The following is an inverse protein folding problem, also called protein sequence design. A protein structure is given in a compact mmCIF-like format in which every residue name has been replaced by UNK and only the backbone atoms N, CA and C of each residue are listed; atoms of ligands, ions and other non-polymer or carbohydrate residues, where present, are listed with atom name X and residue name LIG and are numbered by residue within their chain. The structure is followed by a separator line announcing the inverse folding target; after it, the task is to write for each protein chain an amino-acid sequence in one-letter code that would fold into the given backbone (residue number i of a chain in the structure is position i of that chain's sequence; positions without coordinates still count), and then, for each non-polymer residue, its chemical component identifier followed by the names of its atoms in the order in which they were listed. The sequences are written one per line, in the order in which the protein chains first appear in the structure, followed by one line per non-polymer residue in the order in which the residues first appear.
data_IF_459419407911
#
_entry.id   IF_459419407911
#
_cell.length_a   1.000
_cell.length_b   1.000
_cell.length_c   1.000
_cell.angle_alpha   90.00
_cell.angle_beta   90.00
_cell.angle_gamma   90.00
#
_symmetry.space_group_name_H-M   'P 1'
#
loop_
_entity.id
_entity.type
_entity.pdbx_description
1 polymer ?
#
# COMPACT_ATOMS: atom_id res chain seq x y z
N UNK A 1 -9.34 -11.13 20.57
CA UNK A 1 -10.72 -11.24 20.19
C UNK A 1 -10.22 -12.67 18.97
N UNK A 2 -9.45 -11.96 17.96
CA UNK A 2 -9.35 -13.64 17.15
C UNK A 2 -9.39 -14.62 17.85
N UNK A 3 -7.84 -14.54 18.71
CA UNK A 3 -7.75 -15.70 19.28
C UNK A 3 -8.79 -16.01 19.79
N UNK A 4 -9.39 -15.82 20.73
CA UNK A 4 -10.64 -16.44 21.44
C UNK A 4 -11.79 -16.73 21.15
N UNK A 5 -11.78 -16.00 19.75
CA UNK A 5 -13.10 -16.55 19.16
C UNK A 5 -12.87 -17.56 17.57
N UNK A 6 -11.53 -17.65 17.85
CA UNK A 6 -11.04 -18.47 16.55
C UNK A 6 -11.48 -17.76 14.99
N UNK A 7 -11.67 -16.46 15.18
CA UNK A 7 -11.93 -15.40 14.28
C UNK A 7 -10.48 -15.23 13.16
N UNK A 8 -10.49 -15.50 11.43
CA UNK A 8 -9.39 -14.55 11.24
C UNK A 8 -9.59 -12.96 10.97
N UNK A 9 -8.27 -11.86 11.55
CA UNK A 9 -8.72 -11.05 11.24
C UNK A 9 -7.13 -10.32 11.04
N UNK A 10 -7.92 -9.42 9.33
CA UNK A 10 -6.54 -8.71 8.96
C UNK A 10 -6.50 -7.11 9.50
N UNK A 11 -5.33 -7.20 10.25
CA UNK A 11 -5.61 -5.93 10.81
C UNK A 11 -4.85 -4.62 9.60
N UNK A 12 -5.24 -3.49 9.79
CA UNK A 12 -4.82 -2.36 8.70
C UNK A 12 -3.96 -2.15 9.36
N UNK A 13 -3.00 -1.30 8.46
CA UNK A 13 -2.06 -0.28 8.78
C UNK A 13 -1.47 -0.18 9.65
N UNK A 14 -0.69 -0.67 10.02
CA UNK A 14 0.33 -1.08 11.42
C UNK A 14 1.98 -0.05 11.10
N UNK A 15 1.89 0.79 12.07
CA UNK A 15 2.25 1.79 12.23
C UNK A 15 3.69 2.19 13.25
N UNK A 16 3.84 1.16 14.07
CA UNK A 16 4.43 1.19 15.03
C UNK A 16 5.28 -0.09 15.12
N UNK A 17 6.43 0.04 15.73
CA UNK A 17 7.43 -1.08 16.46
C UNK A 17 6.55 -1.94 17.31
N UNK A 18 5.69 -1.49 18.05
CA UNK A 18 4.95 -1.69 18.96
C UNK A 18 3.74 -2.87 18.50
N UNK A 19 3.14 -2.13 17.46
CA UNK A 19 2.20 -3.20 16.96
C UNK A 19 2.34 -3.89 15.90
N UNK A 20 3.22 -3.90 15.40
CA UNK A 20 4.19 -5.00 14.69
C UNK A 20 4.49 -6.36 15.89
N UNK A 21 5.14 -5.64 16.95
CA UNK A 21 5.48 -6.86 18.42
C UNK A 21 4.09 -7.42 18.80
N UNK A 22 3.46 -7.12 18.40
CA UNK A 22 2.00 -7.42 19.41
C UNK A 22 1.05 -8.32 18.05
N UNK A 23 1.07 -7.78 16.74
CA UNK A 23 0.85 -8.78 15.49
C UNK A 23 1.77 -10.30 16.20
N UNK A 24 3.19 -10.05 15.81
CA UNK A 24 3.82 -11.28 15.97
C UNK A 24 3.85 -12.19 17.27
N UNK A 25 3.58 -11.31 18.58
CA UNK A 25 3.36 -12.15 19.16
C UNK A 25 1.51 -13.15 19.23
N UNK A 26 0.84 -12.41 18.55
CA UNK A 26 -0.24 -12.97 18.97
C UNK A 26 -0.39 -14.57 17.66
N UNK A 27 0.44 -14.15 16.17
CA UNK A 27 0.90 -15.25 15.62
C UNK A 27 1.77 -16.35 16.31
N UNK A 28 2.53 -16.15 17.29
CA UNK A 28 3.37 -16.95 17.80
C UNK A 28 2.09 -17.79 18.76
N UNK A 29 1.23 -17.43 19.17
CA UNK A 29 0.44 -18.21 19.82
C UNK A 29 -0.81 -18.91 19.14
N UNK A 30 -0.47 -18.88 17.62
CA UNK A 30 -1.35 -19.28 16.60
C UNK A 30 -2.65 -18.94 16.69
N UNK A 31 -2.80 -17.53 17.37
CA UNK A 31 -4.24 -16.48 16.44
C UNK A 31 -3.39 -16.37 15.22
N UNK A 32 -5.36 -16.49 14.46
CA UNK A 32 -5.49 -16.21 13.02
C UNK A 32 -5.68 -14.98 13.03
N UNK A 33 -4.69 -14.16 12.48
CA UNK A 33 -4.22 -12.99 12.42
C UNK A 33 -2.56 -12.45 11.68
N UNK A 34 -3.62 -11.42 10.22
CA UNK A 34 -2.52 -10.83 9.22
C UNK A 34 -2.51 -9.55 9.80
N UNK A 35 -1.53 -9.12 9.06
CA UNK A 35 -1.42 -7.53 9.29
C UNK A 35 -0.53 -7.16 7.87
N UNK A 36 -1.18 -5.81 7.76
CA UNK A 36 -0.35 -4.85 6.43
C UNK A 36 -0.38 -3.55 7.05
N UNK A 37 0.97 -3.16 6.62
CA UNK A 37 1.32 -1.66 6.26
C UNK A 37 1.30 -0.54 5.04
N UNK A 38 1.66 0.25 4.86
CA UNK A 38 1.30 1.20 4.11
C UNK A 38 2.74 1.48 3.88
N UNK A 39 3.06 2.24 2.55
CA UNK A 39 4.23 3.01 1.97
C UNK A 39 4.59 4.45 2.80
N UNK A 40 3.55 5.27 2.97
CA UNK A 40 3.82 6.43 3.81
C UNK A 40 4.57 5.89 5.41
N UNK A 41 4.36 4.89 6.03
CA UNK A 41 4.70 4.22 7.15
C UNK A 41 5.89 3.68 6.57
N UNK A 42 6.41 3.00 5.87
CA UNK A 42 7.51 2.62 5.54
C UNK A 42 9.11 3.53 4.89
N UNK A 43 8.08 4.74 4.33
CA UNK A 43 9.02 5.63 3.85
C UNK A 43 8.92 7.44 3.97
N UNK A 44 7.95 7.29 5.22
CA UNK A 44 8.00 8.88 5.42
C UNK A 44 8.00 8.51 7.53
N UNK A 45 8.60 9.54 7.78
CA UNK A 45 8.79 10.17 9.44
C UNK A 45 7.91 11.36 9.62
N UNK A 46 7.25 11.42 11.07
CA UNK A 46 6.26 11.88 11.16
C UNK A 46 6.99 13.82 11.22
N UNK A 47 8.63 13.68 10.64
CA UNK A 47 9.03 15.09 10.43
C UNK A 47 8.11 15.87 9.61
N UNK A 48 7.52 15.10 8.63
CA UNK A 48 6.86 15.60 7.48
C UNK A 48 5.66 16.40 8.08
N UNK A 49 5.13 16.21 9.28
CA UNK A 49 4.23 16.88 9.84
C UNK A 49 5.09 18.47 10.44
N UNK A 50 5.76 18.27 10.29
CA UNK A 50 6.50 19.66 10.80
C UNK A 50 6.89 20.59 9.89
N UNK A 51 6.04 20.40 8.61
CA UNK A 51 6.47 21.42 7.74
C UNK A 51 5.81 22.61 7.51
N UNK A 52 6.44 24.08 7.30
CA UNK A 52 4.93 25.62 7.88
C UNK A 52 4.08 25.68 7.47
N UNK A 53 3.85 26.28 8.58
CA UNK A 53 2.08 26.83 7.87
C UNK A 53 1.35 25.54 7.67
N UNK A 54 0.14 25.73 6.96
CA UNK A 54 -0.71 24.31 6.84
C UNK A 54 -0.02 22.58 6.08
N UNK A 55 1.32 23.01 5.53
CA UNK A 55 1.95 22.09 4.47
C UNK A 55 2.02 21.11 5.14
N UNK A 56 1.80 20.55 6.34
CA UNK A 56 2.49 19.60 7.56
C UNK A 56 0.59 19.01 7.49
N UNK A 57 -0.44 19.74 6.86
CA UNK A 57 -1.68 18.82 6.76
C UNK A 57 -1.87 18.26 5.64
N UNK A 58 -0.97 18.29 4.78
CA UNK A 58 -0.73 17.36 3.42
C UNK A 58 -1.08 16.05 3.44
N UNK A 59 0.30 15.79 5.15
CA UNK A 59 0.72 14.40 5.65
C UNK A 59 0.15 13.64 6.42
N UNK A 60 -1.13 14.68 6.71
CA UNK A 60 -2.24 14.23 7.99
C UNK A 60 -2.38 12.87 7.53
N UNK A 61 -2.73 11.64 8.14
CA UNK A 61 -3.51 10.29 8.37
C UNK A 61 -3.64 9.37 9.88
N UNK A 62 -4.40 8.53 9.80
CA UNK A 62 -4.64 7.86 11.23
C UNK A 62 -4.80 6.40 10.43
N UNK A 63 -3.53 5.56 11.37
CA UNK A 63 -2.42 6.38 11.83
C UNK A 63 -1.58 7.73 11.66
N UNK A 64 -1.30 8.19 12.12
CA UNK A 64 -0.07 9.18 12.19
C UNK A 64 1.66 8.70 11.34
N UNK A 65 2.27 9.19 10.88
CA UNK A 65 3.58 8.65 10.71
C UNK A 65 4.28 8.77 11.61
N UNK A 66 5.42 7.89 11.72
CA UNK A 66 6.35 7.49 13.20
C UNK A 66 7.59 8.05 13.18
N UNK A 67 8.19 7.28 14.07
CA UNK A 67 9.60 7.54 14.07
C UNK A 67 10.37 6.76 12.88
N UNK A 68 11.52 7.44 12.51
CA UNK A 68 12.60 5.80 11.90
C UNK A 68 13.18 4.56 12.28
N UNK A 69 12.73 4.57 13.86
CA UNK A 69 12.78 3.24 14.61
C UNK A 69 11.75 2.10 14.11
N UNK A 70 10.65 3.16 14.29
CA UNK A 70 8.95 2.13 13.50
C UNK A 70 9.61 1.53 12.42
N UNK A 71 9.92 2.97 11.57
CA UNK A 71 9.85 1.97 9.53
C UNK A 71 10.78 1.68 10.02
N UNK A 72 12.10 0.77 10.44
CA UNK A 72 12.79 -0.31 10.72
C UNK A 72 12.37 -1.19 11.04
N UNK A 73 11.36 -1.27 11.96
CA UNK A 73 10.50 -2.45 12.65
C UNK A 73 9.47 -3.06 11.62
N UNK A 74 8.85 -1.85 10.89
CA UNK A 74 7.96 -2.30 9.80
C UNK A 74 8.44 -3.55 8.59
N UNK A 75 9.39 -2.96 8.32
CA UNK A 75 11.14 -3.81 7.71
C UNK A 75 11.07 -4.70 7.74
N UNK A 76 11.24 -4.74 9.37
CA UNK A 76 11.47 -6.30 9.60
C UNK A 76 10.57 -7.29 9.81
N UNK A 77 9.30 -6.19 10.43
CA UNK A 77 8.11 -7.14 10.04
C UNK A 77 7.54 -7.80 8.45
N UNK A 78 8.15 -7.06 7.87
CA UNK A 78 7.24 -7.70 6.39
C UNK A 78 8.92 -8.64 6.07
N UNK A 79 10.03 -8.50 6.41
CA UNK A 79 11.10 -9.67 6.15
C UNK A 79 10.42 -10.78 6.60
N UNK A 80 10.33 -10.78 7.98
CA UNK A 80 9.93 -12.17 9.09
C UNK A 80 8.48 -12.74 8.64
N UNK A 81 7.87 -11.87 7.84
CA UNK A 81 6.03 -12.15 7.39
C UNK A 81 5.37 -12.11 8.66
N UNK A 82 5.74 -11.28 9.26
CA UNK A 82 4.62 -10.90 10.64
C UNK A 82 3.63 -9.36 9.94
N UNK A 83 4.08 -9.05 8.66
CA UNK A 83 3.21 -8.08 8.20
C UNK A 83 2.94 -8.76 7.05
N UNK A 84 2.01 -9.06 6.25
CA UNK A 84 1.86 -9.99 4.98
C UNK A 84 1.52 -9.80 3.83
N UNK A 85 1.32 -7.84 3.79
CA UNK A 85 1.12 -7.70 2.87
C UNK A 85 1.14 -5.82 2.69
N UNK A 86 1.51 -4.86 1.96
CA UNK A 86 1.46 -3.42 1.85
C UNK A 86 0.64 -3.05 1.10
N UNK A 87 -0.47 -2.15 1.49
CA UNK A 87 -1.77 -1.58 1.19
C UNK A 87 -1.52 -0.32 0.67
N UNK A 88 -2.39 0.74 0.08
CA UNK A 88 -1.92 2.41 -0.15
C UNK A 88 -2.82 3.06 1.05
N UNK A 89 -3.84 2.25 1.35
CA UNK A 89 -4.84 3.32 2.44
C UNK A 89 -4.90 4.56 1.75
N UNK A 90 -5.25 4.26 0.62
CA UNK A 90 -5.42 5.27 -0.60
C UNK A 90 -7.07 6.38 0.45
N UNK A 91 -6.83 7.35 0.38
CA UNK A 91 -7.95 8.59 1.43
C UNK A 91 -7.46 9.88 0.57
N UNK A 92 -8.05 10.08 -0.52
CA UNK A 92 -7.68 11.44 -0.98
C UNK A 92 -8.61 12.74 -1.09
N UNK A 93 -8.55 12.60 0.07
CA UNK A 93 -8.45 14.40 0.63
C UNK A 93 -7.78 15.56 -0.56
N UNK A 94 -8.90 16.83 -1.34
CA UNK A 94 -8.37 17.38 -1.89
C UNK A 94 -7.30 18.76 -0.73
N UNK A 95 -6.64 19.02 -0.85
CA UNK A 95 -5.51 20.56 -0.30
C UNK A 95 -6.44 21.80 -0.37
N UNK A 96 -7.56 21.87 -0.08
CA UNK A 96 -8.19 23.23 -0.59
C UNK A 96 -9.42 22.70 0.58
N UNK A 97 -10.53 24.19 1.05
CA UNK A 97 -11.41 24.14 1.17
C UNK A 97 -12.60 23.04 1.22
N UNK A 98 -12.42 22.19 0.08
CA UNK A 98 -13.52 21.50 0.00
C UNK A 98 -13.27 19.81 1.15
N UNK A 99 -11.40 19.86 1.12
CA UNK A 99 -11.02 18.79 1.89
C UNK A 99 -10.49 19.17 3.22
N UNK A 100 -9.01 18.97 2.52
CA UNK A 100 -8.55 18.82 4.39
C UNK A 100 -8.45 20.19 4.77
N UNK A 101 -8.23 21.62 4.33
CA UNK A 101 -8.72 23.31 5.01
C UNK A 101 -9.97 23.19 4.97
N UNK A 102 -11.08 22.67 5.04
CA UNK A 102 -12.40 23.12 5.19
C UNK A 102 -12.55 23.39 6.40
N UNK A 103 -11.98 23.59 7.63
CA UNK A 103 -12.05 24.18 8.74
C UNK A 103 -11.23 25.88 8.88
N UNK A 104 -10.74 26.13 7.67
CA UNK A 104 -10.18 27.39 7.43
C UNK A 104 -8.69 27.61 7.87
N UNK A 105 -8.17 28.63 7.97
CA UNK A 105 -6.89 29.28 7.71
C UNK A 105 -5.77 27.85 9.24
N UNK A 106 -6.27 27.99 10.24
CA UNK A 106 -5.55 27.61 11.38
C UNK A 106 -6.68 27.07 12.12
N UNK A 107 -6.98 25.82 11.62
CA UNK A 107 -7.50 24.63 12.15
C UNK A 107 -7.04 23.99 13.02
N UNK A 108 -7.50 23.50 14.31
CA UNK A 108 -6.87 22.52 14.90
C UNK A 108 -6.55 21.11 14.56
N UNK A 109 -5.70 20.26 14.58
CA UNK A 109 -5.41 19.36 14.06
C UNK A 109 -6.77 18.27 13.90
N UNK A 110 -7.41 17.79 14.86
CA UNK A 110 -8.70 17.53 14.76
C UNK A 110 -9.81 17.36 13.80
N UNK A 111 -9.51 18.57 13.05
CA UNK A 111 -10.46 19.10 12.55
C UNK A 111 -9.98 19.19 10.79
N UNK A 112 -8.64 18.78 10.46
CA UNK A 112 -8.21 18.05 9.36
C UNK A 112 -8.92 16.95 8.90
N UNK A 113 -8.93 16.58 7.27
CA UNK A 113 -9.42 15.29 7.49
C UNK A 113 -7.91 14.63 6.79
N UNK A 114 -7.90 13.55 8.19
CA UNK A 114 -7.04 12.40 7.34
C UNK A 114 -7.29 11.47 6.29
N UNK A 115 -5.92 11.52 5.82
CA UNK A 115 -5.98 10.83 4.58
C UNK A 115 -4.92 11.29 3.65
N UNK A 116 -4.04 10.46 3.16
CA UNK A 116 -3.21 10.68 1.83
C UNK A 116 -3.84 9.80 0.73
N UNK A 117 -3.53 10.50 -0.50
CA UNK A 117 -3.41 9.69 -1.94
C UNK A 117 -2.35 9.11 -1.87
N UNK A 118 -2.29 7.82 -2.44
CA UNK A 118 -2.00 6.73 -2.25
C UNK A 118 -1.42 5.31 -3.49
N UNK A 119 -2.96 5.29 -3.95
CA UNK A 119 -3.29 4.43 -4.81
C UNK A 119 -1.94 4.54 -6.11
N UNK A 120 -1.80 5.26 -6.50
CA UNK A 120 -1.03 5.65 -8.16
C UNK A 120 0.26 4.91 -7.64
N UNK A 121 0.98 5.33 -6.21
CA UNK A 121 2.85 5.27 -5.96
C UNK A 121 2.96 4.36 -5.69
N UNK A 122 1.82 3.25 -4.87
CA UNK A 122 1.92 2.40 -4.21
C UNK A 122 3.20 1.42 -4.92
N UNK A 123 3.01 1.07 -5.31
CA UNK A 123 3.90 0.13 -6.30
C UNK A 123 4.96 0.49 -6.87
N UNK A 124 4.98 1.53 -7.54
CA UNK A 124 6.33 2.36 -7.81
C UNK A 124 7.39 3.00 -6.28
N UNK A 125 6.84 3.04 -5.51
CA UNK A 125 7.40 3.12 -4.08
C UNK A 125 8.50 1.97 -3.66
N UNK A 126 7.32 0.93 -3.55
CA UNK A 126 7.88 -0.06 -3.26
C UNK A 126 9.25 -0.98 -4.12
N UNK A 127 8.95 -0.67 -5.75
CA UNK A 127 9.62 -1.11 -6.31
C UNK A 127 11.01 -0.75 -5.80
N UNK A 128 11.15 0.88 -5.80
CA UNK A 128 12.07 1.49 -5.45
C UNK A 128 12.74 0.99 -4.53
N UNK A 129 12.08 1.17 -3.25
CA UNK A 129 12.69 0.57 -1.90
C UNK A 129 13.32 -0.95 -2.41
N UNK A 130 12.09 -1.37 -2.07
CA UNK A 130 12.68 -2.75 -2.15
C UNK A 130 13.47 -3.73 -3.68
N UNK A 131 13.72 -3.25 -5.26
CA UNK A 131 14.30 -3.74 -5.59
C UNK A 131 15.62 -3.28 -6.42
N UNK A 132 15.16 -1.97 -6.31
CA UNK A 132 16.39 -0.77 -6.68
C UNK A 132 17.09 -0.25 -5.70
N UNK A 133 16.97 -0.51 -4.26
CA UNK A 133 17.59 -0.40 -3.27
C UNK A 133 18.16 -1.33 -2.82
N UNK A 134 17.34 -2.68 -3.07
CA UNK A 134 17.63 -3.67 -2.75
C UNK A 134 17.32 -4.07 -1.09
N UNK A 135 16.22 -3.30 -0.67
CA UNK A 135 15.96 -3.77 0.66
C UNK A 135 15.31 -5.24 0.87
N UNK A 136 14.83 -5.95 -0.29
CA UNK A 136 14.74 -7.36 -0.02
C UNK A 136 14.26 -8.27 -1.73
N UNK A 137 13.91 -7.83 -2.51
CA UNK A 137 14.18 -8.06 -3.82
C UNK A 137 12.79 -8.18 -4.36
N UNK A 138 12.95 -9.05 -5.66
CA UNK A 138 11.76 -8.86 -6.88
C UNK A 138 10.33 -9.98 -6.24
N UNK A 139 11.18 -11.55 -5.48
CA UNK A 139 9.81 -12.06 -5.03
C UNK A 139 9.44 -11.50 -3.96
N UNK A 140 10.05 -11.20 -3.03
CA UNK A 140 9.24 -10.29 -1.81
C UNK A 140 8.41 -9.30 -2.30
N UNK A 141 8.76 -8.78 -3.05
CA UNK A 141 7.97 -7.73 -3.61
C UNK A 141 6.66 -8.36 -4.23
N UNK A 142 6.74 -9.39 -4.90
CA UNK A 142 5.20 -9.74 -5.91
C UNK A 142 5.07 -10.81 -4.88
N UNK A 143 4.95 -11.17 -3.65
CA UNK A 143 4.99 -11.43 -2.00
C UNK A 143 3.88 -10.81 -2.00
N UNK A 144 4.29 -9.77 -1.30
CA UNK A 144 3.22 -8.55 -0.56
C UNK A 144 2.79 -7.67 -1.89
N UNK A 145 2.86 -7.67 -2.80
CA UNK A 145 2.10 -6.79 -3.60
C UNK A 145 1.41 -7.36 -4.29
N UNK A 146 0.85 -8.93 -4.62
CA UNK A 146 0.09 -9.77 -5.58
C UNK A 146 -0.11 -10.99 -4.80
N UNK A 147 0.21 -12.30 -4.36
CA UNK A 147 0.12 -12.95 -4.15
C UNK A 147 0.12 -13.65 -2.79
N UNK A 148 0.15 -12.91 -1.50
CA UNK A 148 -0.54 -12.86 -0.65
C UNK A 148 -1.97 -12.18 -0.63
N UNK A 149 -1.73 -11.14 -1.09
CA UNK A 149 -3.45 -10.30 -1.24
C UNK A 149 -4.74 -10.64 -1.97
N UNK A 150 -4.04 -11.79 -3.21
CA UNK A 150 -4.90 -12.89 -3.56
C UNK A 150 -5.18 -14.07 -2.84
N UNK A 151 -4.18 -14.53 -1.91
CA UNK A 151 -4.36 -15.85 -0.80
C UNK A 151 -5.51 -15.65 -0.46
N UNK A 152 -5.12 -14.23 0.49
CA UNK A 152 -5.76 -13.75 1.44
C UNK A 152 -7.04 -12.95 1.54
N UNK A 153 -7.55 -12.57 0.23
CA UNK A 153 -8.86 -11.80 -0.09
C UNK A 153 -9.53 -13.08 -0.98
N UNK A 154 -9.23 -13.89 -1.20
CA UNK A 154 -9.92 -15.15 -1.64
C UNK A 154 -9.61 -15.11 -3.60
N UNK A 155 -8.55 -14.31 -4.35
CA UNK A 155 -9.04 -14.36 -5.31
C UNK A 155 -8.34 -15.40 -6.50
N UNK A 156 -8.86 -16.16 -6.72
CA UNK A 156 -8.60 -17.89 -7.00
C UNK A 156 -7.72 -17.64 -8.92
N UNK A 157 -7.89 -16.56 -9.15
CA UNK A 157 -7.67 -16.41 -10.64
C UNK A 157 -6.62 -14.87 -10.74
N UNK A 158 -5.90 -14.87 -9.25
CA UNK A 158 -5.17 -13.44 -9.48
C UNK A 158 -3.74 -13.98 -8.82
N UNK A 159 -2.57 -13.30 -8.58
CA UNK A 159 -1.58 -12.91 -7.97
C UNK A 159 -0.72 -14.26 -8.50
N UNK A 160 -0.67 -14.59 -9.65
CA UNK A 160 0.58 -15.26 -10.32
C UNK A 160 0.32 -15.49 -11.63
N UNK A 161 1.58 -15.86 -12.16
CA UNK A 161 1.91 -15.56 -13.78
C UNK A 161 1.81 -17.01 -13.69
N UNK A 162 0.39 -18.07 -14.21
CA UNK A 162 0.04 -18.98 -14.46
C UNK A 162 -0.54 -19.98 -15.48
N UNK A 163 -0.76 -20.64 -16.24
CA UNK A 163 -2.18 -20.84 -16.95
C UNK A 163 -3.15 -21.49 -16.48
N UNK A 164 -4.37 -20.45 -16.85
CA UNK A 164 -5.49 -20.89 -16.09
C UNK A 164 -5.86 -19.65 -15.11
N UNK A 165 -4.58 -18.47 -14.93
CA UNK A 165 -5.25 -17.70 -14.57
C UNK A 165 -4.72 -16.45 -15.42
N UNK A 166 -6.04 -15.14 -14.89
CA UNK A 166 -5.94 -13.87 -15.44
C UNK A 166 -4.68 -13.74 -15.72
N UNK A 167 -4.45 -12.92 -16.87
CA UNK A 167 -2.96 -12.40 -17.86
C UNK A 167 -3.52 -10.73 -17.04
N UNK A 168 -3.19 -10.21 -15.84
CA UNK A 168 -2.88 -9.35 -15.08
C UNK A 168 -1.34 -8.92 -14.91
N UNK A 169 -0.96 -8.40 -16.15
CA UNK A 169 0.48 -8.03 -16.01
C UNK A 169 1.17 -6.88 -15.93
N UNK A 170 2.18 -6.79 -15.17
CA UNK A 170 3.08 -5.26 -15.03
C UNK A 170 4.04 -5.36 -15.82
N UNK A 171 4.72 -4.68 -16.78
CA UNK A 171 5.98 -4.35 -17.63
C UNK A 171 6.67 -3.96 -16.75
N UNK A 172 7.84 -3.79 -16.29
CA UNK A 172 8.50 -2.70 -15.53
C UNK A 172 9.81 -2.04 -16.52
N UNK A 173 10.30 -1.69 -16.42
CA UNK A 173 11.51 -0.91 -16.80
C UNK A 173 12.15 -0.27 -15.58
N UNK A 174 13.08 -1.16 -14.96
CA UNK A 174 14.15 -1.19 -13.58
C UNK A 174 15.04 0.25 -13.93
N UNK A 175 15.34 0.63 -14.69
CA UNK A 175 16.08 1.69 -15.01
C UNK A 175 15.84 2.99 -14.92
N UNK A 176 14.35 3.00 -15.44
CA UNK A 176 13.89 4.26 -15.45
C UNK A 176 13.91 5.00 -14.32
N UNK A 177 14.81 6.37 -14.02
CA UNK A 177 14.11 7.10 -12.82
C UNK A 177 13.53 8.29 -13.25
N UNK A 178 12.60 8.63 -12.14
CA UNK A 178 11.61 9.46 -11.99
C UNK A 178 11.61 10.08 -10.98
N UNK A 179 11.45 11.47 -10.83
CA UNK A 179 10.98 12.22 -10.11
C UNK A 179 9.97 12.80 -9.81
N UNK A 180 9.00 12.93 -8.23
CA UNK A 180 7.22 13.03 -8.77
C UNK A 180 7.13 14.61 -8.34
N UNK A 181 6.70 15.12 -9.68
CA UNK A 181 5.92 16.44 -9.69
C UNK A 181 4.62 16.74 -8.75
N UNK A 182 4.04 17.71 -8.78
CA UNK A 182 3.22 17.91 -7.89
C UNK A 182 1.72 17.73 -8.62
N UNK A 183 1.77 17.46 -10.00
CA UNK A 183 0.44 17.22 -10.57
C UNK A 183 0.90 15.89 -11.71
N UNK A 184 1.57 15.37 -10.91
CA UNK A 184 1.85 13.79 -11.50
C UNK A 184 0.68 12.76 -11.15
N UNK A 185 0.16 13.57 -10.31
CA UNK A 185 -1.00 11.82 -9.86
C UNK A 185 -2.17 12.23 -10.37
N UNK A 186 -3.39 11.03 -10.99
CA UNK A 186 -4.36 11.23 -11.13
C UNK A 186 -5.85 11.41 -10.30
N UNK A 187 -5.27 11.33 -9.07
CA UNK A 187 -6.41 11.43 -8.23
C UNK A 187 -7.28 12.65 -7.80
N UNK A 188 -6.91 13.75 -8.43
CA UNK A 188 -7.66 15.36 -8.80
C UNK A 188 -7.53 16.07 -7.05
N UNK A 189 -6.46 15.58 -6.46
CA UNK A 189 -6.39 16.00 -4.66
C UNK A 189 -5.42 17.42 -4.71
N UNK A 190 -4.67 17.64 -6.08
CA UNK A 190 -4.46 19.41 -6.13
C UNK A 190 -3.00 18.98 -5.39
N UNK A 191 -2.30 17.99 -5.13
CA UNK A 191 -1.09 17.53 -4.35
C UNK A 191 -0.71 16.50 -4.85
N UNK A 192 0.90 16.04 -4.42
CA UNK A 192 1.46 15.23 -4.31
C UNK A 192 2.24 15.01 -3.39
N UNK A 193 1.74 14.06 -2.14
CA UNK A 193 2.90 13.92 -0.89
C UNK A 193 4.18 13.18 -0.93
N UNK A 194 4.49 13.00 -2.58
CA UNK A 194 5.96 12.53 -2.43
C UNK A 194 6.52 13.58 -3.83
N UNK A 195 6.01 14.58 -3.65
CA UNK A 195 6.17 15.57 -4.76
C UNK A 195 8.28 15.74 -4.13
N UNK A 196 8.64 15.80 -5.43
CA UNK A 196 10.65 16.14 -5.10
C UNK A 196 11.48 14.59 -5.10
N UNK A 197 10.21 13.42 -4.57
CA UNK A 197 11.27 12.01 -4.21
C UNK A 197 11.37 11.60 -5.79
N UNK A 198 12.59 11.06 -5.59
CA UNK A 198 13.08 10.57 -6.96
C UNK A 198 13.40 8.54 -6.53
N UNK A 199 12.63 7.95 -7.63
CA UNK A 199 12.85 6.55 -7.60
C UNK A 199 13.04 6.06 -8.85
N UNK A 200 13.28 5.01 -8.83
CA UNK A 200 14.08 3.88 -9.98
C UNK A 200 13.32 2.75 -10.19
N UNK A 201 12.85 2.34 -11.16
CA UNK A 201 11.93 1.63 -11.73
C UNK A 201 10.60 1.84 -11.93
N UNK A 202 10.24 1.77 -13.06
CA UNK A 202 8.49 2.41 -13.30
C UNK A 202 7.91 1.07 -14.60
N UNK A 203 6.20 1.14 -14.06
CA UNK A 203 5.72 0.46 -15.27
C UNK A 203 5.25 1.14 -16.88
N UNK A 204 5.75 0.24 -17.19
CA UNK A 204 6.14 0.18 -18.92
C UNK A 204 4.57 0.05 -19.48
N UNK A 205 4.37 -1.03 -19.47
CA UNK A 205 2.80 -1.52 -19.43
C UNK A 205 2.21 -2.27 -18.55
N UNK A 206 0.59 -2.03 -18.17
CA UNK A 206 0.33 -2.72 -16.91
C UNK A 206 -1.35 -3.31 -18.02
N UNK A 207 -1.02 -4.67 -17.69
CA UNK A 207 -2.31 -5.15 -18.65
C UNK A 207 -3.40 -5.88 -17.40
N UNK A 208 -5.10 -6.07 -17.85
CA UNK A 208 -5.54 -6.72 -17.10
C UNK A 208 -6.33 -7.35 -18.32
N UNK A 209 -6.60 -8.70 -17.79
CA UNK A 209 -6.87 -9.56 -18.60
C UNK A 209 -6.31 -9.88 -19.76
N UNK A 210 -5.19 -9.47 -20.06
CA UNK A 210 -4.46 -9.38 -21.52
C UNK A 210 -4.55 -8.55 -22.64
N UNK A 211 -5.51 -7.47 -21.67
CA UNK A 211 -5.98 -6.23 -22.51
C UNK A 211 -4.56 -4.99 -21.67
N UNK A 212 -4.35 -4.22 -22.37
CA UNK A 212 -3.35 -2.91 -22.20
C UNK A 212 -4.25 -2.03 -22.08
N UNK A 213 -4.39 -1.29 -20.56
CA UNK A 213 -4.52 -0.51 -20.12
C UNK A 213 -4.22 0.71 -19.44
N UNK A 214 -2.74 0.65 -19.57
CA UNK A 214 -1.63 1.17 -19.56
C UNK A 214 0.06 1.15 -20.39
N UNK A 215 0.52 2.25 -21.17
CA UNK A 215 1.64 1.85 -22.41
C UNK A 215 2.28 3.42 -22.13
N UNK A 216 3.48 3.23 -21.29
CA UNK A 216 4.29 4.34 -21.29
C UNK A 216 3.64 5.55 -20.87
N UNK A 217 3.13 5.00 -20.14
CA UNK A 217 2.32 6.62 -19.34
C UNK A 217 0.78 7.09 -19.99
N UNK A 218 1.02 6.45 -21.00
CA UNK A 218 -0.42 6.64 -21.69
C UNK A 218 -1.78 5.61 -21.22
N UNK A 219 -2.68 6.11 -20.60
CA UNK A 219 -3.86 5.32 -19.98
C UNK A 219 -5.04 4.95 -21.23
N UNK A 220 -5.24 4.03 -21.83
CA UNK A 220 -5.74 3.22 -22.84
C UNK A 220 -6.90 2.61 -22.66
N UNK A 221 -7.65 2.44 -20.93
CA UNK A 221 -8.47 1.76 -20.57
C UNK A 221 -10.02 2.65 -20.73
N UNK A 222 -10.88 1.75 -20.95
CA UNK A 222 -12.24 2.09 -21.13
C UNK A 222 -13.25 1.92 -20.02
N UNK A 223 -13.62 3.21 -19.83
CA UNK A 223 -15.11 3.33 -18.93
C UNK A 223 -16.09 2.25 -19.00
N UNK A 224 -16.32 1.13 -17.62
CA UNK A 224 -17.07 0.22 -17.66
C UNK A 224 -16.41 -1.45 -17.90
N UNK A 225 -15.56 -1.40 -18.62
CA UNK A 225 -14.77 -2.56 -18.50
C UNK A 225 -14.64 -3.36 -17.40
N UNK A 226 -14.65 -2.66 -16.31
CA UNK A 226 -14.26 -3.71 -14.66
C UNK A 226 -15.48 -4.72 -14.93
N UNK A 227 -15.05 -5.43 -13.98
CA UNK A 227 -15.78 -6.96 -13.69
C UNK A 227 -16.03 -7.14 -12.17
N UNK A 228 -16.89 -7.41 -11.73
CA UNK A 228 -16.65 -8.34 -10.82
C UNK A 228 -16.19 -9.95 -10.63
N UNK A 229 -15.47 -9.68 -9.13
CA UNK A 229 -14.92 -10.94 -9.05
C UNK A 229 -15.53 -11.59 -7.80
N UNK A 230 -16.42 -12.50 -8.05
CA UNK A 230 -16.92 -13.38 -7.11
C UNK A 230 -15.73 -14.26 -6.41
N UNK A 231 -15.29 -14.26 -5.25
CA UNK A 231 -15.12 -15.01 -3.85
C UNK A 231 -15.89 -16.03 -3.51
N UNK A 232 -15.56 -17.29 -3.03
CA UNK A 232 -15.91 -18.11 -2.21
C UNK A 232 -15.81 -17.57 -1.05
N UNK A 233 -16.86 -18.44 -0.69
CA UNK A 233 -16.79 -18.04 1.39
C UNK A 233 -15.40 -18.91 1.33
N UNK A 234 -14.22 -18.01 2.11
CA UNK A 234 -13.23 -18.44 2.56
C UNK A 234 -13.62 -19.84 3.73
N UNK A 235 -13.23 -21.22 3.35
CA UNK A 235 -13.80 -22.13 3.89
C UNK A 235 -12.90 -22.43 4.86
N UNK A 236 -11.40 -22.12 5.13
CA UNK A 236 -10.94 -22.48 5.80
C UNK A 236 -9.87 -22.31 7.10
N UNK A 237 -9.67 -22.70 8.12
CA UNK A 237 -8.72 -22.26 8.77
C UNK A 237 -7.41 -21.29 8.45
N UNK A 238 -6.74 -20.42 9.19
CA UNK A 238 -5.79 -19.70 8.81
C UNK A 238 -3.96 -20.60 8.16
N UNK A 239 -4.53 -21.51 9.26
CA UNK A 239 -3.42 -22.87 8.98
C UNK A 239 -3.39 -23.14 7.38
N UNK A 240 -4.42 -23.40 7.22
CA UNK A 240 -4.41 -24.48 5.48
C UNK A 240 -4.25 -23.11 4.67
N UNK A 241 -3.94 -21.67 4.95
CA UNK A 241 -3.16 -20.55 4.00
C UNK A 241 -1.51 -20.56 3.99
N UNK A 242 -1.20 -20.54 4.69
CA UNK A 242 0.19 -21.01 4.82
C UNK A 242 0.84 -22.48 4.34
N UNK A 243 0.25 -23.01 3.93
CA UNK A 243 0.37 -24.78 3.96
C UNK A 243 1.21 -25.51 2.37
N UNK A 244 0.67 -23.83 1.70
CA UNK A 244 0.89 -24.17 0.24
C UNK A 244 1.27 -23.24 -0.63
#
# INVERSE_FOLDING_TARGET
FAEYLDQPVMLFHISTAEGTAAVRAAQQRGAPVWAETCPHYLLMTDEVLNQPGLQGAKFMCSPPQRTAADQAALWQGLEAGTLSLVSSDHAPYRFDASGKLSAGSTPGFHKIANGLPGLETRLPLLFDAMISRGAQGLEAFCQITSTLPAKLYGLQRKGALSPGMDADVVVWDPDKVMTYGPDDLHDNVGYNPWEGHTIKGWPEFVLRRGKTLMQRGDFLGVAGEGAWIDRPELATKPSALMDE
#
